data_IF_644481950195
#
_entry.id   IF_644481950195
#
_cell.length_a   1.000
_cell.length_b   1.000
_cell.length_c   1.000
_cell.angle_alpha   90.00
_cell.angle_beta   90.00
_cell.angle_gamma   90.00
#
_symmetry.space_group_name_H-M   'P 1'
#
loop_
_entity.id
_entity.type
_entity.pdbx_description
1 polymer ?
#
# COMPACT_ATOMS: atom_id res chain seq x y z
N UNK A 1 31.08 3.57 56.16
CA UNK A 1 30.55 3.39 55.58
C UNK A 1 30.28 2.95 54.64
N UNK A 2 29.98 2.77 53.94
CA UNK A 2 30.24 2.23 52.73
C UNK A 2 29.34 2.37 51.93
N UNK A 3 29.29 2.53 50.78
CA UNK A 3 28.29 3.05 50.31
C UNK A 3 27.92 2.06 49.17
N UNK A 4 27.34 1.71 48.58
CA UNK A 4 27.29 1.29 47.63
C UNK A 4 26.80 1.58 46.60
N UNK A 5 26.48 1.30 45.88
CA UNK A 5 25.43 1.66 44.96
C UNK A 5 25.36 0.65 43.44
N UNK A 6 24.76 0.66 43.83
CA UNK A 6 24.15 0.04 42.36
C UNK A 6 23.85 0.38 41.55
N UNK A 7 24.14 -0.47 40.70
CA UNK A 7 23.71 0.48 39.55
C UNK A 7 22.88 -0.58 39.08
N UNK A 8 22.35 -0.21 38.24
CA UNK A 8 21.41 -1.09 37.55
C UNK A 8 21.57 -1.23 36.37
N UNK A 9 21.01 -1.19 35.72
CA UNK A 9 21.30 -0.98 34.55
C UNK A 9 20.16 -1.85 33.71
N UNK A 10 19.99 -1.36 32.91
CA UNK A 10 19.46 -2.06 32.28
C UNK A 10 19.27 -2.40 31.39
N UNK A 11 18.67 -2.54 30.59
CA UNK A 11 18.95 -2.68 29.93
C UNK A 11 18.00 -2.99 28.78
N UNK A 12 17.71 -3.12 27.96
CA UNK A 12 17.09 -2.78 27.31
C UNK A 12 16.29 -3.30 26.40
N UNK A 13 16.15 -3.82 25.96
CA UNK A 13 16.33 -4.09 25.19
C UNK A 13 15.58 -4.38 24.32
N UNK A 14 15.17 -4.48 24.04
CA UNK A 14 14.81 -4.26 22.89
C UNK A 14 14.16 -4.87 22.28
N UNK A 15 14.09 -5.51 22.24
CA UNK A 15 13.44 -6.42 21.75
C UNK A 15 12.45 -5.94 21.31
N UNK A 16 12.47 -5.69 20.86
CA UNK A 16 11.39 -5.50 20.44
C UNK A 16 11.07 -5.75 19.59
N UNK A 17 11.35 -5.51 18.76
CA UNK A 17 11.23 -5.73 17.94
C UNK A 17 10.96 -6.91 16.83
N UNK A 18 10.92 -7.11 16.76
CA UNK A 18 10.88 -8.44 16.08
C UNK A 18 9.96 -8.88 16.13
N UNK A 19 9.15 -9.08 16.07
CA UNK A 19 8.28 -9.55 16.65
C UNK A 19 7.39 -9.87 15.59
N UNK A 20 7.19 -8.88 14.61
CA UNK A 20 6.31 -9.04 14.07
C UNK A 20 6.95 -10.29 13.00
N UNK A 21 7.62 -10.56 12.84
CA UNK A 21 8.28 -11.58 12.16
C UNK A 21 7.74 -12.96 12.37
N UNK A 22 7.65 -13.68 11.65
CA UNK A 22 6.72 -15.23 11.84
C UNK A 22 7.89 -16.24 10.98
N UNK A 23 8.78 -16.50 11.17
CA UNK A 23 9.66 -17.85 10.21
C UNK A 23 8.83 -18.67 9.66
N UNK A 24 7.44 -18.81 10.10
CA UNK A 24 6.45 -20.01 9.24
C UNK A 24 5.73 -19.58 8.14
N UNK A 25 5.48 -18.55 8.20
CA UNK A 25 5.63 -17.79 6.93
C UNK A 25 6.06 -16.88 5.65
N UNK A 26 6.29 -17.35 4.71
CA UNK A 26 7.13 -16.87 3.79
C UNK A 26 6.74 -15.03 3.76
N UNK A 27 7.77 -14.25 3.81
CA UNK A 27 7.80 -12.66 3.55
C UNK A 27 6.72 -12.21 2.31
N UNK A 28 5.68 -11.50 2.35
CA UNK A 28 4.68 -10.66 1.80
C UNK A 28 5.56 -9.16 0.91
N UNK A 29 5.50 -9.81 -0.24
CA UNK A 29 6.07 -8.82 -1.23
C UNK A 29 5.20 -8.00 -1.81
N UNK A 30 5.40 -6.43 -1.97
CA UNK A 30 4.72 -5.65 -2.17
C UNK A 30 4.46 -5.56 -3.88
N UNK A 31 3.38 -5.40 -4.75
CA UNK A 31 2.74 -5.08 -6.04
C UNK A 31 2.81 -3.61 -5.84
N UNK A 32 3.96 -2.75 -7.03
CA UNK A 32 3.66 -1.51 -7.14
C UNK A 32 2.96 -1.08 -8.08
N UNK A 33 1.79 0.03 -8.42
CA UNK A 33 1.23 -0.07 -9.46
C UNK A 33 1.77 1.39 -9.79
N UNK A 34 1.53 1.22 -11.37
CA UNK A 34 1.14 2.70 -12.03
C UNK A 34 0.68 2.87 -13.09
N UNK A 35 0.61 3.33 -13.84
CA UNK A 35 -0.27 3.56 -15.48
C UNK A 35 -1.05 4.38 -15.75
N UNK A 36 -1.49 4.57 -16.76
CA UNK A 36 -2.35 5.89 -17.11
C UNK A 36 -3.58 6.03 -16.25
N UNK A 37 -4.16 6.88 -15.47
CA UNK A 37 -5.71 7.02 -15.53
C UNK A 37 -6.40 8.17 -15.77
N UNK A 38 -7.52 7.60 -15.91
CA UNK A 38 -8.54 8.58 -17.12
C UNK A 38 -10.00 8.75 -16.40
N UNK A 39 -10.78 9.84 -16.20
CA UNK A 39 -11.69 10.20 -15.55
C UNK A 39 -12.37 10.73 -16.67
N UNK A 40 -13.42 10.01 -16.55
CA UNK A 40 -14.79 10.31 -17.69
C UNK A 40 -14.05 10.46 -19.35
N UNK A 41 -13.02 9.04 -19.41
CA UNK A 41 -12.03 9.16 -20.72
C UNK A 41 -11.20 10.13 -21.12
N UNK A 42 -10.73 11.13 -19.95
CA UNK A 42 -9.90 12.30 -20.39
C UNK A 42 -8.70 11.89 -19.11
N UNK A 43 -7.63 12.15 -19.62
CA UNK A 43 -6.55 12.18 -18.42
C UNK A 43 -6.62 12.65 -17.32
N UNK A 44 -6.09 11.74 -16.68
CA UNK A 44 -6.21 12.38 -14.86
C UNK A 44 -5.43 13.44 -14.50
N UNK A 45 -6.21 14.32 -14.42
CA UNK A 45 -5.42 15.77 -13.88
C UNK A 45 -4.58 15.60 -12.56
N UNK A 46 -2.89 16.29 -12.61
CA UNK A 46 -1.72 16.08 -11.96
C UNK A 46 -2.33 16.32 -10.20
N UNK A 47 -1.83 15.41 -9.27
CA UNK A 47 -2.06 15.62 -8.13
C UNK A 47 -2.77 15.20 -7.19
N UNK A 48 -3.69 14.48 -8.14
CA UNK A 48 -4.82 13.66 -7.32
C UNK A 48 -4.47 12.36 -6.63
N UNK A 49 -4.52 12.41 -5.35
CA UNK A 49 -4.55 11.10 -5.04
C UNK A 49 -5.09 9.93 -5.55
N UNK A 50 -4.20 8.45 -5.69
CA UNK A 50 -4.75 7.33 -6.11
C UNK A 50 -3.99 5.88 -4.82
N UNK A 51 -4.82 5.43 -4.83
CA UNK A 51 -4.48 4.30 -3.58
C UNK A 51 -5.66 3.58 -4.18
N UNK A 52 -5.11 1.95 -3.51
CA UNK A 52 -5.70 0.56 -3.52
C UNK A 52 -6.21 0.11 -2.07
N UNK A 53 -7.19 -0.89 -2.16
CA UNK A 53 -8.05 -1.16 -0.93
C UNK A 53 -7.95 -2.77 -1.19
N UNK A 54 -7.38 -3.50 -0.04
CA UNK A 54 -7.57 -4.57 -0.25
C UNK A 54 -8.89 -4.88 0.93
N UNK A 55 -10.28 -5.06 1.07
CA UNK A 55 -11.04 -4.61 2.14
C UNK A 55 -11.47 -3.40 2.63
N UNK A 56 -10.96 -3.49 3.97
CA UNK A 56 -10.77 -1.97 4.29
C UNK A 56 -9.10 -1.84 4.87
N UNK A 57 -8.45 -2.48 4.25
CA UNK A 57 -6.72 -1.84 4.42
C UNK A 57 -6.06 -1.12 3.24
N UNK A 58 -5.73 0.01 3.74
CA UNK A 58 -5.68 0.97 2.36
C UNK A 58 -4.27 0.63 2.20
N UNK A 59 -3.96 1.08 0.66
CA UNK A 59 -2.52 0.49 0.68
C UNK A 59 -1.33 1.94 1.04
N UNK A 60 -0.38 2.04 0.39
CA UNK A 60 -0.08 3.40 0.72
C UNK A 60 -0.03 4.18 -0.86
N UNK A 61 -0.56 5.69 -0.13
CA UNK A 61 -0.71 6.34 -1.47
C UNK A 61 -0.37 7.02 -2.22
N UNK A 62 -0.61 6.91 -3.48
CA UNK A 62 -0.03 7.63 -4.49
C UNK A 62 -0.45 8.98 -5.43
N UNK A 63 0.08 9.23 -6.33
CA UNK A 63 -0.39 10.32 -6.82
C UNK A 63 -0.72 10.29 -8.57
N UNK A 64 -1.07 11.17 -8.73
CA UNK A 64 -1.40 11.51 -10.17
C UNK A 64 -0.04 12.37 -10.52
N UNK A 65 0.94 12.36 -11.90
CA UNK A 65 1.68 13.19 -12.49
C UNK A 65 0.91 13.64 -13.75
N UNK A 66 2.13 14.43 -14.12
CA UNK A 66 1.96 15.23 -15.45
C UNK A 66 1.36 13.69 -16.69
N UNK A 67 0.89 14.07 -17.45
CA UNK A 67 0.53 13.32 -18.51
C UNK A 67 -0.61 12.32 -18.14
N UNK A 68 -1.21 12.38 -17.35
CA UNK A 68 -2.24 11.33 -16.82
C UNK A 68 -2.04 9.83 -16.56
N UNK A 69 -1.04 9.94 -15.51
CA UNK A 69 -0.33 9.18 -15.03
C UNK A 69 0.02 8.73 -13.95
N UNK A 70 -0.44 7.92 -13.38
CA UNK A 70 -0.76 7.64 -11.72
C UNK A 70 0.87 6.61 -11.33
N UNK A 71 1.37 6.61 -10.22
CA UNK A 71 2.65 6.04 -9.76
C UNK A 71 2.57 6.07 -8.18
N UNK A 72 3.63 4.91 -7.50
CA UNK A 72 3.45 4.46 -6.56
C UNK A 72 2.63 4.12 -5.54
N UNK A 73 1.47 3.77 -6.39
CA UNK A 73 0.60 3.09 -5.42
C UNK A 73 1.14 1.50 -5.08
N UNK A 74 1.60 1.54 -3.70
CA UNK A 74 2.17 0.23 -2.97
C UNK A 74 1.12 -0.38 -2.60
N UNK A 75 0.51 -1.53 -2.54
CA UNK A 75 0.16 -2.35 -1.97
C UNK A 75 0.61 -3.84 -1.51
N UNK A 76 0.48 -4.10 -0.26
CA UNK A 76 1.25 -5.27 0.43
C UNK A 76 0.39 -5.40 1.44
N UNK A 77 -0.37 -7.31 0.92
CA UNK A 77 -0.95 -7.72 1.71
C UNK A 77 -0.66 -8.26 3.32
N UNK A 78 -0.98 -8.11 4.15
CA UNK A 78 -1.11 -8.20 5.10
C UNK A 78 -1.37 -9.73 6.20
N UNK A 79 -0.53 -10.77 6.77
CA UNK A 79 -0.52 -12.02 7.08
C UNK A 79 -2.12 -12.64 6.46
N UNK A 80 -2.06 -12.53 5.00
CA UNK A 80 -3.41 -12.89 4.64
C UNK A 80 -3.04 -14.51 3.92
N UNK A 81 -3.43 -15.40 4.79
CA UNK A 81 -3.87 -16.84 4.14
C UNK A 81 -4.63 -17.35 3.30
N UNK A 82 -5.46 -16.32 2.88
CA UNK A 82 -5.98 -16.47 1.03
C UNK A 82 -4.58 -16.66 0.38
N UNK A 83 -5.00 -17.10 -0.84
CA UNK A 83 -4.04 -17.16 -1.98
C UNK A 83 -4.33 -16.18 -2.98
N UNK A 84 -5.44 -15.42 -3.01
CA UNK A 84 -5.72 -14.30 -3.81
C UNK A 84 -6.76 -13.38 -3.16
N UNK A 85 -6.27 -12.19 -3.47
CA UNK A 85 -6.83 -11.28 -3.05
C UNK A 85 -7.51 -10.03 -3.74
N UNK A 86 -8.50 -9.28 -3.62
CA UNK A 86 -9.03 -8.74 -4.71
C UNK A 86 -8.51 -6.99 -4.47
N UNK A 87 -7.91 -6.18 -5.28
CA UNK A 87 -7.58 -4.83 -5.04
C UNK A 87 -8.50 -4.06 -5.71
N UNK A 88 -9.01 -2.92 -5.33
CA UNK A 88 -10.27 -2.11 -5.48
C UNK A 88 -9.21 -0.38 -5.34
N UNK A 89 -9.69 0.12 -6.29
CA UNK A 89 -8.60 0.94 -6.51
C UNK A 89 -9.42 2.46 -6.48
N UNK A 90 -9.03 2.94 -5.97
CA UNK A 90 -9.57 4.53 -5.75
C UNK A 90 -9.06 5.98 -5.84
N UNK A 91 -9.85 6.92 -6.50
CA UNK A 91 -9.01 8.32 -6.65
C UNK A 91 -9.45 9.58 -5.11
N UNK A 92 -8.92 10.30 -4.60
CA UNK A 92 -9.49 11.16 -4.07
C UNK A 92 -9.04 12.26 -3.83
N UNK A 93 -9.83 13.34 -3.53
CA UNK A 93 -10.00 14.68 -3.80
C UNK A 93 -10.66 15.22 -2.39
N UNK A 94 -10.45 16.31 -2.00
CA UNK A 94 -11.36 17.34 -0.91
C UNK A 94 -12.96 16.72 -1.17
N UNK A 95 -13.55 16.63 -2.62
CA UNK A 95 -14.84 16.30 -2.46
C UNK A 95 -15.17 15.13 -2.44
N UNK A 96 -14.22 14.09 -1.85
CA UNK A 96 -14.47 12.14 -1.64
C UNK A 96 -14.16 11.72 -2.42
N UNK A 97 -14.07 10.79 -2.74
CA UNK A 97 -13.50 9.47 -3.38
C UNK A 97 -14.58 8.82 -4.51
N UNK A 98 -13.48 8.03 -5.17
CA UNK A 98 -13.80 7.76 -6.50
C UNK A 98 -13.42 6.13 -6.90
N UNK A 99 -14.64 5.23 -6.99
CA UNK A 99 -13.86 3.67 -7.54
C UNK A 99 -13.10 3.73 -8.74
N UNK A 100 -12.21 2.95 -9.52
CA UNK A 100 -12.10 2.93 -10.78
C UNK A 100 -13.01 1.75 -11.04
N UNK A 101 -12.98 1.48 -12.41
CA UNK A 101 -13.96 0.33 -13.07
C UNK A 101 -12.80 -0.55 -12.62
N UNK A 102 -11.85 -0.81 -12.39
CA UNK A 102 -10.52 -1.71 -12.45
C UNK A 102 -10.16 -2.04 -11.24
N UNK A 103 -10.16 -3.51 -11.09
CA UNK A 103 -9.60 -4.15 -9.82
C UNK A 103 -8.76 -5.24 -10.17
N UNK A 104 -7.62 -5.58 -9.39
CA UNK A 104 -6.56 -6.55 -9.86
C UNK A 104 -6.52 -7.50 -8.43
N UNK A 105 -6.21 -8.75 -9.20
CA UNK A 105 -6.18 -10.28 -8.01
C UNK A 105 -4.69 -9.97 -7.48
N UNK A 106 -4.42 -9.89 -6.56
CA UNK A 106 -3.10 -10.07 -6.16
C UNK A 106 -2.75 -11.82 -5.74
N UNK A 107 -1.87 -12.16 -6.15
CA UNK A 107 -1.24 -13.33 -5.56
C UNK A 107 0.05 -13.23 -5.18
N UNK A 108 0.60 -14.12 -3.96
CA UNK A 108 2.15 -14.35 -3.50
C UNK A 108 2.60 -14.23 -4.52
N UNK A 109 4.02 -13.43 -4.67
CA UNK A 109 4.77 -13.96 -4.98
C UNK A 109 6.14 -13.61 -4.37
N UNK A 110 7.22 -14.08 -5.00
CA UNK A 110 8.73 -14.29 -4.64
C UNK A 110 9.78 -12.67 -4.22
N UNK A 111 9.13 -12.03 -4.65
CA UNK A 111 9.69 -10.62 -5.13
C UNK A 111 8.90 -9.87 -5.40
N UNK A 112 9.27 -8.12 -4.91
CA UNK A 112 8.14 -7.27 -5.64
C UNK A 112 7.93 -7.07 -6.87
N UNK A 113 6.94 -6.93 -7.45
CA UNK A 113 6.36 -6.81 -8.48
C UNK A 113 5.78 -5.29 -9.00
N UNK A 114 6.57 -5.00 -10.36
CA UNK A 114 5.73 -3.84 -10.60
C UNK A 114 4.26 -4.22 -11.73
N UNK A 115 3.51 -3.41 -11.43
CA UNK A 115 2.48 -3.95 -12.35
C UNK A 115 1.95 -2.36 -13.64
N UNK A 116 1.59 -2.69 -14.29
CA UNK A 116 1.20 -1.31 -15.27
C UNK A 116 -0.07 -1.75 -15.48
N UNK A 117 -0.82 -0.59 -14.80
CA UNK A 117 -1.97 -1.07 -15.02
C UNK A 117 -3.41 0.20 -15.37
N UNK A 118 -3.74 0.30 -16.38
CA UNK A 118 -4.81 1.35 -16.36
C UNK A 118 -5.92 1.47 -15.70
N UNK A 119 -6.42 2.54 -15.32
CA UNK A 119 -7.46 2.76 -14.25
C UNK A 119 -8.55 3.60 -15.06
N UNK A 120 -9.74 3.83 -15.11
CA UNK A 120 -10.55 4.41 -15.70
C UNK A 120 -12.04 4.95 -14.10
N UNK A 121 -12.31 6.29 -14.46
CA UNK A 121 -12.61 6.69 -13.32
C UNK A 121 -14.17 7.24 -14.08
N UNK A 122 -15.39 6.82 -13.67
CA UNK A 122 -16.49 7.62 -13.97
C UNK A 122 -16.25 9.26 -14.00
N UNK A 123 -15.83 9.55 -12.94
CA UNK A 123 -16.27 11.15 -12.89
C UNK A 123 -15.12 11.36 -11.47
N UNK A 124 -15.11 12.67 -11.27
CA UNK A 124 -14.18 13.05 -9.98
C UNK A 124 -15.50 12.96 -9.16
N UNK A 125 -15.02 13.25 -7.61
CA UNK A 125 -16.07 13.18 -6.49
C UNK A 125 -16.86 14.39 -6.84
#
# INVERSE_FOLDING_TARGET
MSLTILISIIACTEEAQSESFDPGLPPEFPHVFMGNAFVDGEPIKQGVEVYGKIGESLSQIGESISGGRYVNVLVAPKNSKETELTVSFYMKTEDGEVKAKETYKLKKVSEPKIVNLKLNFSSYP
#
